data_IF_093004192535
#
_entry.id   IF_093004192535
#
_cell.length_a   1.000
_cell.length_b   1.000
_cell.length_c   1.000
_cell.angle_alpha   90.00
_cell.angle_beta   90.00
_cell.angle_gamma   90.00
#
_symmetry.space_group_name_H-M   'P 1'
#
loop_
_entity.id
_entity.type
_entity.pdbx_description
1 polymer ?
#
# COMPACT_ATOMS: atom_id res chain seq x y z
N UNK A 1 -16.28 21.43 -2.13
CA UNK A 1 -17.18 20.59 -2.81
C UNK A 1 -18.49 21.59 -3.46
N UNK A 2 -18.04 21.64 -5.12
CA UNK A 2 -19.41 22.68 -6.10
C UNK A 2 -20.11 21.37 -6.14
N UNK A 3 -21.33 21.60 -6.20
CA UNK A 3 -22.59 20.91 -6.35
C UNK A 3 -23.10 21.51 -7.86
N UNK A 4 -23.06 21.03 -8.52
CA UNK A 4 -23.72 20.78 -10.19
C UNK A 4 -25.72 20.30 -10.02
N UNK A 5 -26.31 21.53 -10.30
CA UNK A 5 -27.82 21.68 -10.89
C UNK A 5 -27.44 20.74 -12.23
N UNK A 6 -28.74 19.31 -12.42
CA UNK A 6 -28.19 19.07 -13.62
C UNK A 6 -30.01 19.17 -13.92
N UNK A 7 -30.61 19.06 -15.06
CA UNK A 7 -31.69 19.13 -15.91
C UNK A 7 -31.97 17.48 -15.76
N UNK A 8 -33.76 17.23 -15.69
CA UNK A 8 -33.72 16.16 -16.18
C UNK A 8 -33.39 14.83 -16.64
N UNK A 9 -32.90 16.15 -18.24
CA UNK A 9 -33.13 15.03 -19.67
C UNK A 9 -31.31 14.91 -19.45
N UNK A 10 -30.61 15.24 -18.44
CA UNK A 10 -29.10 15.39 -18.09
C UNK A 10 -29.14 13.99 -17.34
N UNK A 11 -29.49 13.96 -16.53
CA UNK A 11 -29.87 13.32 -15.30
C UNK A 11 -29.74 11.83 -15.75
N UNK A 12 -31.08 11.63 -16.90
CA UNK A 12 -30.84 10.67 -17.86
C UNK A 12 -30.13 9.92 -18.79
N UNK A 13 -29.70 10.66 -19.21
CA UNK A 13 -28.41 10.53 -19.95
C UNK A 13 -26.83 10.04 -19.65
N UNK A 14 -26.72 10.54 -18.42
CA UNK A 14 -25.77 10.45 -17.03
C UNK A 14 -25.67 9.79 -16.12
N UNK A 15 -26.63 8.58 -16.47
CA UNK A 15 -27.07 8.08 -15.13
C UNK A 15 -25.78 7.47 -14.22
N UNK A 16 -25.75 7.63 -12.70
CA UNK A 16 -24.55 7.36 -12.10
C UNK A 16 -24.90 5.83 -11.66
N UNK A 17 -23.56 5.01 -11.71
CA UNK A 17 -23.53 3.66 -11.50
C UNK A 17 -23.47 2.61 -12.66
N UNK A 18 -23.87 3.76 -13.68
CA UNK A 18 -23.46 2.31 -15.22
C UNK A 18 -22.49 2.78 -15.54
N UNK A 19 -21.27 2.18 -15.53
CA UNK A 19 -19.78 2.26 -15.82
C UNK A 19 -19.24 2.24 -17.06
N UNK A 20 -19.86 3.78 -17.74
CA UNK A 20 -19.45 4.28 -19.08
C UNK A 20 -19.34 5.55 -18.68
N UNK A 21 -17.88 6.26 -18.71
CA UNK A 21 -17.74 7.34 -19.05
C UNK A 21 -16.80 8.06 -17.47
N UNK A 22 -15.84 8.57 -18.05
CA UNK A 22 -14.82 9.17 -17.10
C UNK A 22 -15.77 9.61 -15.67
N UNK A 23 -15.81 9.46 -14.43
CA UNK A 23 -16.28 10.05 -13.22
C UNK A 23 -16.67 11.60 -13.26
N UNK A 24 -17.59 12.60 -13.37
CA UNK A 24 -17.36 13.72 -13.49
C UNK A 24 -16.25 14.48 -12.69
N UNK A 25 -15.47 14.93 -13.43
CA UNK A 25 -14.08 16.18 -12.67
C UNK A 25 -14.53 17.09 -12.00
N UNK A 26 -15.87 17.57 -11.39
CA UNK A 26 -15.94 18.30 -10.86
C UNK A 26 -16.88 18.15 -9.17
N UNK A 27 -15.98 18.59 -8.50
CA UNK A 27 -15.06 19.19 -8.14
C UNK A 27 -13.75 18.36 -8.74
N UNK A 28 -12.47 19.16 -9.18
CA UNK A 28 -11.31 18.90 -9.50
C UNK A 28 -10.60 18.44 -8.49
N UNK A 29 -10.39 17.09 -8.01
CA UNK A 29 -10.10 16.73 -6.53
C UNK A 29 -8.11 16.78 -7.06
N UNK A 30 -7.58 17.42 -6.64
CA UNK A 30 -6.30 17.39 -6.21
C UNK A 30 -5.89 15.44 -6.22
N UNK A 31 -4.77 14.94 -6.71
CA UNK A 31 -4.43 14.02 -6.48
C UNK A 31 -4.16 13.35 -5.33
N UNK A 32 -4.57 12.51 -4.78
CA UNK A 32 -4.19 12.18 -3.11
C UNK A 32 -3.00 12.69 -2.71
N UNK A 33 -2.31 12.50 -1.93
CA UNK A 33 -0.94 12.62 -1.07
C UNK A 33 -0.89 11.35 -1.06
N UNK A 34 -0.29 10.01 -2.15
CA UNK A 34 0.01 8.56 -1.87
C UNK A 34 1.23 8.41 -1.20
N UNK A 35 1.13 7.95 0.17
CA UNK A 35 2.66 7.78 0.55
C UNK A 35 2.97 6.60 0.08
N UNK A 36 4.28 6.79 -0.06
CA UNK A 36 5.09 5.50 -0.82
C UNK A 36 4.70 4.63 -0.69
N UNK A 37 4.60 4.27 0.52
CA UNK A 37 4.46 3.03 1.79
C UNK A 37 3.33 2.04 1.42
N UNK A 38 2.23 3.05 0.91
CA UNK A 38 1.05 2.51 0.12
C UNK A 38 1.26 1.04 -0.57
N UNK A 39 1.74 0.76 -1.37
CA UNK A 39 1.81 -0.36 -2.16
C UNK A 39 2.62 -2.21 -1.80
N UNK A 40 3.18 -2.00 -0.90
CA UNK A 40 4.02 -2.65 -0.48
C UNK A 40 3.91 -4.10 0.72
N UNK A 41 2.47 -4.36 0.53
CA UNK A 41 2.27 -5.25 1.22
C UNK A 41 2.98 -6.68 1.52
N UNK A 42 3.64 -6.50 -0.40
CA UNK A 42 4.45 -7.47 -0.05
C UNK A 42 5.83 -7.64 1.22
N UNK A 43 6.50 -6.61 0.55
CA UNK A 43 7.52 -5.99 1.58
C UNK A 43 7.33 -6.37 2.93
N UNK A 44 6.25 -5.44 3.54
CA UNK A 44 5.88 -5.46 5.02
C UNK A 44 6.18 -6.61 5.99
N UNK A 45 5.68 -7.93 5.12
CA UNK A 45 5.92 -9.21 6.02
C UNK A 45 7.50 -9.44 6.33
N UNK A 46 7.97 -9.64 4.94
CA UNK A 46 9.93 -9.83 4.85
C UNK A 46 10.92 -8.91 5.55
N UNK A 47 10.42 -7.37 6.18
CA UNK A 47 10.76 -6.71 6.53
C UNK A 47 10.49 -6.83 8.16
N UNK A 48 9.47 -7.41 8.61
CA UNK A 48 9.22 -7.58 9.65
C UNK A 48 10.00 -8.96 10.24
N UNK A 49 10.02 -10.04 9.37
CA UNK A 49 10.58 -11.28 9.48
C UNK A 49 11.59 -11.39 9.41
N UNK A 50 12.57 -10.39 8.70
CA UNK A 50 13.93 -9.74 9.39
C UNK A 50 14.72 -9.34 10.78
N UNK A 51 13.47 -8.70 11.02
CA UNK A 51 13.48 -7.95 12.63
C UNK A 51 13.00 -9.07 14.02
N UNK A 52 12.54 -9.85 13.33
CA UNK A 52 11.95 -10.82 14.19
C UNK A 52 13.58 -12.16 13.94
N UNK A 53 13.74 -12.59 13.10
CA UNK A 53 15.09 -13.52 12.98
C UNK A 53 16.39 -12.82 13.10
N UNK A 54 16.48 -11.44 12.87
CA UNK A 54 17.58 -11.06 13.35
C UNK A 54 17.74 -11.00 15.32
N UNK A 55 16.37 -11.17 15.84
CA UNK A 55 16.91 -11.02 17.48
C UNK A 55 17.03 -12.33 17.57
N UNK A 56 16.62 -13.52 17.42
CA UNK A 56 16.47 -15.10 18.42
C UNK A 56 17.84 -15.54 17.34
N UNK A 57 18.58 -15.21 16.12
CA UNK A 57 19.65 -16.14 15.45
C UNK A 57 21.04 -15.39 15.96
N UNK A 58 21.03 -14.06 16.33
CA UNK A 58 22.09 -13.70 16.78
C UNK A 58 23.12 -14.51 17.53
N UNK A 59 22.62 -14.52 18.81
CA UNK A 59 23.00 -15.41 19.44
C UNK A 59 23.72 -16.84 18.83
N UNK A 60 22.48 -17.71 18.41
CA UNK A 60 23.04 -18.99 17.38
C UNK A 60 24.27 -18.84 16.44
N UNK A 61 24.39 -17.76 15.30
CA UNK A 61 25.76 -17.66 15.06
C UNK A 61 26.38 -17.19 15.82
N UNK A 62 26.87 -16.49 16.91
CA UNK A 62 28.13 -16.20 17.82
C UNK A 62 28.07 -17.46 18.11
N UNK A 63 27.36 -18.12 18.50
CA UNK A 63 27.78 -19.67 19.28
C UNK A 63 28.34 -20.34 17.90
N UNK A 64 27.71 -20.41 17.23
CA UNK A 64 27.99 -20.91 15.63
C UNK A 64 29.46 -21.09 15.44
N UNK A 65 29.95 -19.75 15.18
CA UNK A 65 31.31 -19.03 14.83
C UNK A 65 31.65 -19.74 15.81
N UNK A 66 32.17 -19.58 16.99
CA UNK A 66 33.03 -19.80 18.35
C UNK A 66 33.15 -21.21 18.50
N UNK A 67 32.00 -22.28 18.24
CA UNK A 67 32.11 -23.68 18.01
C UNK A 67 32.68 -23.88 17.05
N UNK A 68 33.07 -23.34 15.65
CA UNK A 68 34.09 -23.67 14.34
C UNK A 68 35.71 -22.97 14.63
N UNK A 69 35.50 -22.08 15.54
CA UNK A 69 36.82 -21.71 15.44
C UNK A 69 37.57 -22.43 16.93
N UNK A 70 36.83 -23.12 17.50
CA UNK A 70 37.17 -24.53 18.57
C UNK A 70 37.27 -25.78 18.25
N UNK A 71 36.98 -25.57 16.79
CA UNK A 71 37.17 -27.19 16.25
C UNK A 71 37.51 -27.32 14.77
N UNK A 72 38.27 -25.58 14.29
CA UNK A 72 39.15 -25.31 13.40
C UNK A 72 40.55 -25.40 14.26
#
# INVERSE_FOLDING_TARGET
MTLELLTEKEAEERTAGKGRDDPNMNPTMKAPLRPETSFLWFTAPLRSLRHILWREFKGKICLLIFLAMLFL
#
